data_IF_964062018167
#
_entry.id   IF_964062018167
#
_cell.length_a   1.000
_cell.length_b   1.000
_cell.length_c   1.000
_cell.angle_alpha   90.00
_cell.angle_beta   90.00
_cell.angle_gamma   90.00
#
_symmetry.space_group_name_H-M   'P 1'
#
loop_
_entity.id
_entity.type
_entity.pdbx_description
1 polymer ?
#
# COMPACT_ATOMS: atom_id res chain seq x y z
N UNK A 1 6.90 10.50 -10.29
CA UNK A 1 6.93 9.33 -9.54
C UNK A 1 7.97 8.46 -9.98
N UNK A 2 8.85 7.76 -9.51
CA UNK A 2 9.95 7.27 -9.80
C UNK A 2 9.73 5.84 -9.96
N UNK A 3 10.23 5.02 -10.46
CA UNK A 3 9.93 3.43 -10.82
C UNK A 3 9.90 2.90 -9.18
N UNK A 4 9.04 1.95 -8.48
CA UNK A 4 8.51 1.49 -7.60
C UNK A 4 9.07 -0.41 -7.72
N UNK A 5 9.75 -1.00 -7.71
CA UNK A 5 10.62 -1.83 -7.97
C UNK A 5 11.52 -3.06 -6.55
N UNK A 6 11.77 -2.29 -5.34
CA UNK A 6 12.09 -2.41 -4.24
C UNK A 6 11.31 -2.31 -3.49
N UNK A 7 11.25 -3.62 -2.23
CA UNK A 7 10.58 -3.33 -0.77
C UNK A 7 9.99 -2.24 -0.58
N UNK A 8 11.45 -1.25 -0.52
CA UNK A 8 11.89 0.23 0.07
C UNK A 8 10.80 0.98 -0.43
N UNK A 9 10.68 1.23 -1.89
CA UNK A 9 10.49 2.04 -3.04
C UNK A 9 8.58 1.58 -2.18
N UNK A 10 8.46 0.57 -2.29
CA UNK A 10 6.88 0.09 -2.09
C UNK A 10 6.47 0.57 -0.92
N UNK A 11 6.81 0.60 0.43
CA UNK A 11 6.75 1.14 1.56
C UNK A 11 6.68 2.43 1.74
N UNK A 12 7.95 3.14 0.91
CA UNK A 12 7.93 4.80 1.15
C UNK A 12 6.81 4.87 0.35
N UNK A 13 6.37 4.85 -0.87
CA UNK A 13 5.35 5.34 -1.43
C UNK A 13 3.74 4.67 -0.67
N UNK A 14 4.04 4.07 0.10
CA UNK A 14 2.20 2.88 0.25
C UNK A 14 1.89 4.12 1.45
N UNK A 15 3.51 4.60 2.55
CA UNK A 15 3.38 5.85 3.57
C UNK A 15 2.57 6.74 2.91
N UNK A 16 3.47 7.29 1.55
CA UNK A 16 2.89 8.89 0.76
C UNK A 16 2.15 8.81 0.85
N UNK A 17 1.34 8.00 -0.02
CA UNK A 17 -0.46 7.67 -0.58
C UNK A 17 -1.33 7.49 0.86
N UNK A 18 -1.24 6.49 1.67
CA UNK A 18 -1.85 6.64 2.93
C UNK A 18 -1.37 7.88 3.29
N UNK A 19 -0.62 8.57 3.80
CA UNK A 19 -0.78 9.77 4.26
C UNK A 19 -0.87 10.88 3.50
N UNK A 20 -1.83 10.71 2.39
CA UNK A 20 -2.06 11.47 1.17
C UNK A 20 -3.52 11.17 1.38
N UNK A 21 -4.17 10.68 1.42
CA UNK A 21 -5.40 9.65 1.76
C UNK A 21 -6.10 9.92 2.98
N UNK A 22 -5.67 9.53 4.17
CA UNK A 22 -5.80 9.42 5.75
C UNK A 22 -5.41 10.32 6.13
N UNK A 23 -4.46 11.09 6.33
CA UNK A 23 -3.58 12.16 7.02
C UNK A 23 -2.63 11.35 7.98
N UNK A 24 -2.21 12.10 9.30
CA UNK A 24 -1.44 11.68 9.93
C UNK A 24 -1.98 9.95 10.53
N UNK A 25 -1.31 8.78 10.50
CA UNK A 25 -1.72 7.07 10.09
C UNK A 25 -0.38 7.11 11.45
N UNK A 26 -0.59 6.31 12.45
CA UNK A 26 0.42 5.67 13.13
C UNK A 26 0.03 4.14 12.73
N UNK A 27 1.56 3.16 13.39
CA UNK A 27 1.49 1.84 13.17
C UNK A 27 1.32 1.16 11.83
N UNK A 28 1.99 2.09 10.39
CA UNK A 28 1.95 1.72 9.93
C UNK A 28 2.59 0.55 9.03
N UNK A 29 2.68 -0.36 8.27
CA UNK A 29 2.72 -1.73 7.97
C UNK A 29 2.60 -1.83 6.32
N UNK A 30 3.40 -2.39 5.59
CA UNK A 30 2.78 -3.80 4.68
C UNK A 30 2.64 -5.25 5.46
N UNK A 31 1.32 -5.48 4.69
CA UNK A 31 1.16 -7.27 5.33
C UNK A 31 1.52 -8.14 4.65
N UNK A 32 1.39 -7.51 2.89
CA UNK A 32 1.34 -8.56 2.02
C UNK A 32 2.18 -7.48 0.54
N UNK A 33 2.47 -8.61 -0.18
CA UNK A 33 3.28 -7.93 -1.52
C UNK A 33 3.12 -8.87 -2.61
N UNK A 34 2.31 -8.36 -3.84
CA UNK A 34 1.98 -9.71 -4.65
C UNK A 34 2.55 -8.92 -6.03
N UNK A 35 3.58 -9.50 -6.74
CA UNK A 35 3.96 -8.96 -8.04
C UNK A 35 2.33 -9.28 -9.18
N UNK A 36 2.16 -8.06 -10.10
CA UNK A 36 1.56 -8.20 -11.06
C UNK A 36 1.85 -8.02 -12.55
N UNK A 37 1.74 -8.99 -13.30
CA UNK A 37 1.57 -10.57 -12.97
C UNK A 37 2.40 -11.14 -12.14
N UNK A 38 1.76 -12.09 -11.43
CA UNK A 38 2.83 -12.69 -10.62
C UNK A 38 3.30 -14.12 -11.10
N UNK A 39 3.54 -14.37 -12.63
CA UNK A 39 4.39 -14.83 -13.49
C UNK A 39 5.11 -13.86 -14.54
N UNK A 40 6.19 -13.87 -15.26
CA UNK A 40 6.59 -13.24 -16.42
C UNK A 40 6.98 -11.83 -16.11
N UNK A 41 7.28 -10.97 -16.75
CA UNK A 41 7.56 -9.15 -16.56
C UNK A 41 6.41 -8.83 -15.59
N UNK A 42 7.16 -8.37 -14.69
CA UNK A 42 5.88 -7.89 -13.25
C UNK A 42 5.89 -6.52 -14.15
N UNK A 43 4.73 -5.70 -13.80
CA UNK A 43 4.14 -4.45 -14.64
C UNK A 43 3.69 -3.34 -13.03
N UNK A 44 3.43 -4.49 -12.44
CA UNK A 44 2.78 -3.50 -11.30
C UNK A 44 2.88 -4.19 -9.71
N UNK A 45 2.51 -3.64 -8.51
CA UNK A 45 2.14 -4.28 -6.75
C UNK A 45 1.07 -4.39 -6.75
N UNK A 46 0.80 -5.81 -6.47
CA UNK A 46 -0.50 -5.89 -5.13
C UNK A 46 0.02 -5.10 -3.71
N UNK A 47 -0.59 -4.54 -2.73
CA UNK A 47 0.08 -4.18 -1.54
C UNK A 47 -0.95 -4.01 -0.71
N UNK A 48 -1.08 -5.22 0.32
CA UNK A 48 -1.88 -4.47 1.35
C UNK A 48 -0.98 -4.29 2.70
N UNK A 49 -1.59 -2.91 2.95
CA UNK A 49 -0.88 -2.45 4.11
C UNK A 49 -2.53 -2.09 5.58
N UNK A 50 -1.54 -2.43 6.71
CA UNK A 50 -2.50 -1.78 7.95
C UNK A 50 -1.87 -0.40 8.53
N UNK A 51 -2.82 0.01 8.68
CA UNK A 51 -2.49 1.30 9.82
C UNK A 51 -3.46 1.50 11.39
N UNK A 52 -3.45 2.19 11.97
CA UNK A 52 -4.08 2.80 13.23
C UNK A 52 -4.55 4.59 12.70
N UNK A 53 -5.74 4.56 12.72
CA UNK A 53 -6.41 6.02 12.45
C UNK A 53 -7.60 5.84 13.70
N UNK A 54 -7.65 7.10 14.30
CA UNK A 54 -8.57 7.21 15.43
C UNK A 54 -8.99 6.28 16.10
N UNK A 55 -8.17 5.26 16.29
CA UNK A 55 -8.25 4.42 17.53
C UNK A 55 -8.61 2.82 16.59
N UNK A 56 -8.92 2.93 15.58
CA UNK A 56 -9.03 1.60 14.45
C UNK A 56 -7.92 1.65 13.77
N UNK A 57 -8.24 0.36 13.41
CA UNK A 57 -7.08 -0.39 12.23
C UNK A 57 -7.75 -0.77 11.12
N UNK A 58 -7.04 -0.03 10.47
CA UNK A 58 -7.41 0.04 8.98
C UNK A 58 -6.57 -0.99 7.71
N UNK A 59 -7.34 -1.73 7.08
CA UNK A 59 -7.09 -2.56 5.93
C UNK A 59 -7.45 -2.10 4.65
N UNK A 60 -5.85 -1.77 4.05
CA UNK A 60 -6.23 -1.22 2.61
C UNK A 60 -5.15 -1.69 1.53
N UNK A 61 -5.95 -1.77 0.49
CA UNK A 61 -5.49 -2.92 -0.92
C UNK A 61 -4.88 -1.59 -1.74
N UNK A 62 -3.71 -1.60 -2.43
CA UNK A 62 -2.92 -0.42 -2.86
C UNK A 62 -2.40 -1.00 -4.06
N UNK A 63 -3.24 -0.63 -5.52
CA UNK A 63 -2.64 -1.46 -6.86
C UNK A 63 -1.35 -0.26 -7.13
N UNK A 64 0.08 -0.33 -7.25
CA UNK A 64 1.12 0.16 -8.02
C UNK A 64 1.62 0.19 -9.71
N UNK A 65 1.55 0.59 -10.02
CA UNK A 65 2.58 0.93 -11.73
C UNK A 65 4.09 0.60 -11.28
N UNK A 66 4.77 -0.72 -11.49
CA UNK A 66 6.11 -0.76 -11.24
C UNK A 66 6.68 0.73 -11.85
N UNK A 67 6.55 0.95 -13.33
CA UNK A 67 7.44 1.78 -14.10
C UNK A 67 7.29 3.60 -13.47
N UNK A 68 5.86 3.54 -13.34
CA UNK A 68 5.73 4.86 -13.13
C UNK A 68 5.50 5.09 -11.62
N UNK A 69 5.37 4.67 -10.79
CA UNK A 69 4.87 4.25 -9.17
C UNK A 69 3.76 4.88 -9.41
N UNK A 70 2.65 4.79 -10.11
CA UNK A 70 1.62 5.13 -9.94
C UNK A 70 0.16 4.38 -9.71
N UNK A 71 -0.42 4.61 -8.47
CA UNK A 71 -1.08 3.98 -7.83
C UNK A 71 -2.41 4.27 -8.78
N UNK A 72 -3.16 2.86 -8.82
CA UNK A 72 -4.11 2.64 -10.16
C UNK A 72 -5.25 2.52 -9.19
N UNK A 73 -5.34 1.66 -7.95
CA UNK A 73 -5.99 1.42 -7.22
C UNK A 73 -5.60 1.69 -5.47
N UNK A 74 -6.90 2.07 -4.63
CA UNK A 74 -6.64 2.25 -3.53
C UNK A 74 -7.63 1.91 -3.01
N UNK A 75 -8.04 0.66 -2.26
CA UNK A 75 -9.12 0.20 -1.59
C UNK A 75 -9.47 0.17 -0.35
N UNK A 76 -9.85 0.66 0.54
CA UNK A 76 -10.21 0.19 1.93
C UNK A 76 -10.96 -1.65 2.29
N UNK A 77 -10.27 -2.34 2.80
CA UNK A 77 -10.67 -3.76 3.02
C UNK A 77 -11.77 -3.97 3.72
N UNK A 78 -11.02 -3.35 4.87
CA UNK A 78 -11.42 -3.75 6.25
C UNK A 78 -11.38 -2.19 7.50
N UNK A 79 -12.25 -2.50 8.52
CA UNK A 79 -11.48 -1.75 9.63
C UNK A 79 -12.60 -2.09 11.15
N UNK A 80 -10.71 -2.52 11.71
CA UNK A 80 -11.64 -3.35 12.80
C UNK A 80 -11.28 -2.17 14.39
N UNK A 81 -11.83 -2.63 15.11
CA UNK A 81 -11.34 -2.31 17.24
C UNK A 81 -10.14 -3.01 16.84
N UNK A 82 -9.21 -2.55 17.84
CA UNK A 82 -8.21 -3.64 17.75
C UNK A 82 -8.57 -4.29 19.66
N UNK A 83 -7.84 -5.54 19.25
CA UNK A 83 -7.76 -6.21 21.00
C UNK A 83 -7.33 -5.49 22.13
#
# INVERSE_FOLDING_TARGET
MAQVSTPEQIDTESRRVIGALYGDVSDFRINETFAVPEKGPRTAWDVQVNFMLDGLKHTVDLEIEEKTGRFTNARLIDTMEPL
#
